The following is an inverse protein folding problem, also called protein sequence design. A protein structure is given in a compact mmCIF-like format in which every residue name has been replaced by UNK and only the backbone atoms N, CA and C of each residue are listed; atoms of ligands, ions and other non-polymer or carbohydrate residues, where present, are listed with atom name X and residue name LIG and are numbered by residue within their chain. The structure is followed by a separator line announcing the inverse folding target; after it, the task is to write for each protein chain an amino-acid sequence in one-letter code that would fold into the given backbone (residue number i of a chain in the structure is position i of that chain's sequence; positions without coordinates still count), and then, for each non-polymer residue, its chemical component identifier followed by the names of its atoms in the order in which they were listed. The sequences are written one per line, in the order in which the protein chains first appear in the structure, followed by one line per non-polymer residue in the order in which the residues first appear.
data_IF_756085442107
#
_entry.id   IF_756085442107
#
_cell.length_a   1.000
_cell.length_b   1.000
_cell.length_c   1.000
_cell.angle_alpha   90.00
_cell.angle_beta   90.00
_cell.angle_gamma   90.00
#
_symmetry.space_group_name_H-M   'P 1'
#
loop_
_entity.id
_entity.type
_entity.pdbx_description
1 polymer ?
#
# COMPACT_ATOMS: atom_id res chain seq x y z
N UNK A 1 -2.11 -23.83 4.42
CA UNK A 1 -2.64 -22.59 5.40
C UNK A 1 -4.27 -22.43 5.66
N UNK A 2 -4.22 -22.08 6.62
CA UNK A 2 -5.87 -22.18 6.97
C UNK A 2 -6.22 -20.78 6.44
N UNK A 3 -7.81 -21.21 5.89
CA UNK A 3 -8.02 -20.29 4.44
C UNK A 3 -9.09 -18.92 5.74
N UNK A 4 -9.46 -19.34 6.72
CA UNK A 4 -9.97 -18.09 8.27
C UNK A 4 -8.85 -17.56 8.56
N UNK A 5 -7.51 -17.91 8.78
CA UNK A 5 -6.74 -16.69 9.17
C UNK A 5 -6.67 -15.63 7.80
N UNK A 6 -6.31 -16.14 6.60
CA UNK A 6 -6.09 -15.19 6.09
C UNK A 6 -6.94 -14.00 5.17
N UNK A 7 -8.42 -14.82 5.63
CA UNK A 7 -9.31 -13.96 5.40
C UNK A 7 -9.78 -12.61 6.67
N UNK A 8 -9.07 -13.16 8.14
CA UNK A 8 -9.45 -12.03 9.32
C UNK A 8 -7.84 -11.52 8.91
N UNK A 9 -6.97 -11.90 8.33
CA UNK A 9 -5.41 -10.70 7.59
C UNK A 9 -6.17 -9.68 7.14
N UNK A 10 -6.60 -10.17 6.03
CA UNK A 10 -7.33 -9.37 5.03
C UNK A 10 -8.86 -8.24 5.57
N UNK A 11 -9.11 -8.53 6.65
CA UNK A 11 -9.92 -7.69 7.46
C UNK A 11 -8.90 -6.31 8.39
N UNK A 12 -7.85 -7.21 8.62
CA UNK A 12 -7.22 -6.26 9.43
C UNK A 12 -6.05 -5.08 8.16
N UNK A 13 -6.05 -5.67 7.00
CA UNK A 13 -5.45 -5.28 6.19
C UNK A 13 -6.20 -3.61 5.46
N UNK A 14 -7.19 -4.55 5.50
CA UNK A 14 -8.37 -3.25 4.72
C UNK A 14 -8.78 -2.10 6.15
N UNK A 15 -8.72 -2.25 7.37
CA UNK A 15 -8.48 -1.39 8.31
C UNK A 15 -7.16 -0.44 8.74
N UNK A 16 -6.07 -1.16 7.84
CA UNK A 16 -4.06 -0.48 8.01
C UNK A 16 -3.79 -0.86 9.20
N UNK A 17 -4.86 -2.24 10.18
CA UNK A 17 -3.80 -2.53 11.24
C UNK A 17 -3.08 -4.39 11.01
N UNK A 18 -2.66 -4.33 9.78
CA UNK A 18 -1.78 -5.11 9.74
C UNK A 18 -0.09 -4.91 10.40
N UNK A 19 0.69 -5.47 10.09
CA UNK A 19 2.27 -5.74 10.63
C UNK A 19 2.81 -6.93 9.40
N UNK A 20 4.10 -5.60 8.98
CA UNK A 20 5.03 -5.99 7.55
C UNK A 20 5.00 -7.41 7.70
N UNK A 21 5.34 -7.96 8.61
CA UNK A 21 5.34 -9.76 8.42
C UNK A 21 3.86 -10.10 8.31
N UNK A 22 2.49 -9.30 9.04
CA UNK A 22 1.17 -10.50 8.10
C UNK A 22 1.10 -9.97 6.73
N UNK A 23 1.66 -8.72 6.03
CA UNK A 23 1.52 -8.27 4.71
C UNK A 23 2.24 -9.63 3.86
N UNK A 24 3.30 -9.51 4.07
CA UNK A 24 4.43 -10.57 3.62
C UNK A 24 3.68 -11.87 3.42
N UNK A 25 2.91 -12.83 4.84
CA UNK A 25 2.04 -13.37 4.46
C UNK A 25 0.98 -13.38 3.59
N UNK A 26 0.19 -12.36 3.75
CA UNK A 26 -0.70 -12.20 2.30
C UNK A 26 -0.05 -11.87 1.12
N UNK A 27 0.93 -11.56 0.89
CA UNK A 27 1.54 -11.36 -0.47
C UNK A 27 2.06 -12.64 -1.10
N UNK A 28 2.44 -13.79 0.13
CA UNK A 28 2.93 -14.78 -0.22
C UNK A 28 1.61 -16.12 -0.60
N UNK A 29 0.65 -15.75 -0.12
CA UNK A 29 -0.49 -16.39 -0.02
C UNK A 29 -1.17 -16.30 -1.52
N UNK A 30 -1.24 -14.77 -2.00
CA UNK A 30 -1.81 -14.48 -3.06
C UNK A 30 -0.65 -14.53 -4.77
N UNK A 31 0.58 -14.77 -3.99
CA UNK A 31 1.55 -15.31 -4.87
C UNK A 31 0.90 -16.80 -5.40
N UNK A 32 0.88 -17.41 -4.32
CA UNK A 32 0.61 -19.06 -4.96
C UNK A 32 -1.00 -18.94 -5.87
N UNK A 33 -1.15 -20.38 -6.59
CA UNK A 33 -1.83 -20.63 -7.56
C UNK A 33 -3.15 -20.84 -7.07
N UNK A 34 -3.15 -21.46 -5.72
CA UNK A 34 -4.48 -21.70 -4.94
C UNK A 34 -5.00 -21.11 -3.95
N UNK A 35 -5.66 -19.96 -5.24
CA UNK A 35 -6.90 -18.78 -3.79
C UNK A 35 -8.03 -19.33 -4.01
N UNK A 36 -8.86 -19.31 -3.46
CA UNK A 36 -10.46 -19.72 -3.64
C UNK A 36 -10.94 -18.76 -4.70
N UNK A 37 -12.10 -19.18 -5.52
CA UNK A 37 -12.90 -17.77 -6.23
C UNK A 37 -13.17 -16.83 -5.60
N UNK A 38 -13.85 -16.70 -4.49
CA UNK A 38 -14.13 -15.37 -4.03
C UNK A 38 -13.16 -14.39 -3.13
N UNK A 39 -11.43 -15.20 -3.30
CA UNK A 39 -10.32 -14.16 -2.81
C UNK A 39 -9.98 -13.97 -4.38
N UNK A 40 -10.21 -14.34 -5.17
CA UNK A 40 -9.35 -14.01 -6.93
C UNK A 40 -9.26 -12.43 -7.47
N UNK A 41 -10.14 -11.70 -6.90
CA UNK A 41 -10.25 -9.84 -6.83
C UNK A 41 -9.19 -9.73 -6.33
N UNK A 42 -8.95 -10.12 -4.82
CA UNK A 42 -8.13 -9.66 -3.89
C UNK A 42 -6.46 -10.11 -4.48
N UNK A 43 -6.29 -11.51 -5.40
CA UNK A 43 -4.66 -12.02 -5.67
C UNK A 43 -4.59 -11.13 -7.24
N UNK A 44 -6.13 -10.78 -7.87
CA UNK A 44 -5.77 -9.85 -9.10
C UNK A 44 -5.13 -8.55 -8.25
N UNK A 45 -6.07 -8.03 -7.59
CA UNK A 45 -5.30 -6.54 -6.68
C UNK A 45 -3.73 -6.35 -6.25
N UNK A 46 -3.29 -7.89 -5.71
CA UNK A 46 -1.96 -8.28 -4.61
C UNK A 46 -1.10 -8.68 -6.01
N UNK A 47 -1.34 -9.05 -6.90
CA UNK A 47 -0.55 -9.17 -8.00
C UNK A 47 0.05 -7.65 -8.62
N UNK A 48 -0.86 -7.24 -8.93
CA UNK A 48 -0.96 -5.72 -9.39
C UNK A 48 0.16 -4.78 -8.97
N UNK A 49 0.15 -4.74 -7.17
CA UNK A 49 0.53 -3.87 -6.80
C UNK A 49 2.14 -4.35 -6.47
N UNK A 50 2.20 -5.61 -6.42
CA UNK A 50 3.34 -5.93 -5.94
C UNK A 50 4.40 -6.03 -7.45
N UNK A 51 3.58 -5.94 -7.81
CA UNK A 51 4.42 -5.98 -9.77
C UNK A 51 4.67 -4.48 -10.01
N UNK A 52 3.72 -3.66 -9.24
CA UNK A 52 4.31 -2.52 -9.80
C UNK A 52 5.20 -1.43 -9.00
N UNK A 53 5.29 -2.07 -7.90
CA UNK A 53 6.39 -1.76 -7.12
C UNK A 53 8.12 -1.67 -7.62
N UNK A 54 7.91 -1.82 -8.55
CA UNK A 54 9.10 -1.64 -9.22
C UNK A 54 8.91 -1.03 -10.65
N UNK A 55 7.98 -0.23 -10.76
CA UNK A 55 8.12 0.22 -12.69
C UNK A 55 7.22 1.58 -12.32
N UNK A 56 6.93 2.32 -11.42
CA UNK A 56 6.45 3.72 -11.58
C UNK A 56 7.22 4.31 -10.64
N UNK A 57 8.37 4.55 -11.28
CA UNK A 57 9.52 5.53 -10.69
C UNK A 57 8.26 6.98 -10.49
N UNK A 58 8.75 6.93 -9.17
CA UNK A 58 7.72 8.19 -8.54
C UNK A 58 8.50 9.26 -9.47
N UNK A 59 6.96 10.31 -9.54
CA UNK A 59 7.04 11.41 -11.06
C UNK A 59 8.35 12.58 -10.23
N UNK A 60 9.81 12.46 -10.87
CA UNK A 60 10.78 12.98 -10.59
C UNK A 60 10.51 14.44 -9.99
N UNK A 61 9.53 15.45 -10.76
CA UNK A 61 9.18 16.61 -10.54
C UNK A 61 8.46 16.49 -8.90
N UNK A 62 7.74 15.68 -8.13
CA UNK A 62 6.43 15.67 -7.36
C UNK A 62 7.36 15.65 -5.60
N UNK A 63 8.85 15.53 -5.76
CA UNK A 63 9.09 15.60 -4.42
C UNK A 63 9.92 17.17 -4.63
N UNK A 64 10.12 17.77 -5.46
CA UNK A 64 10.59 19.29 -5.68
C UNK A 64 8.96 19.99 -5.50
N UNK A 65 8.16 19.76 -5.81
CA UNK A 65 6.60 20.31 -5.67
C UNK A 65 6.12 20.06 -4.45
N UNK A 66 6.81 19.10 -3.35
CA UNK A 66 5.91 19.41 -2.45
C UNK A 66 6.87 20.11 -1.74
N UNK A 67 8.47 20.52 -1.70
CA UNK A 67 9.33 20.89 -1.10
C UNK A 67 8.74 22.40 -0.77
N UNK A 68 8.76 22.84 -2.37
CA UNK A 68 7.89 23.83 -2.97
C UNK A 68 6.83 24.87 -2.34
N UNK A 69 5.42 23.46 -2.15
CA UNK A 69 4.33 24.15 -1.17
C UNK A 69 4.76 24.01 0.21
N UNK A 70 5.63 23.42 0.48
CA UNK A 70 6.18 23.43 2.16
C UNK A 70 6.41 24.87 2.72
N UNK A 71 7.22 25.27 1.86
CA UNK A 71 7.72 26.30 1.40
C UNK A 71 6.99 27.72 1.69
N UNK A 72 6.63 27.72 0.72
CA UNK A 72 5.25 28.70 0.43
C UNK A 72 4.61 28.87 1.48
N UNK A 73 3.74 27.97 2.57
CA UNK A 73 3.07 27.68 3.57
C UNK A 73 4.24 27.85 5.15
N UNK A 74 5.30 27.64 5.00
CA UNK A 74 6.16 28.13 6.37
C UNK A 74 6.35 29.99 5.92
N UNK A 75 6.46 30.65 4.72
CA UNK A 75 6.82 32.06 4.90
C UNK A 75 5.05 32.72 5.08
N UNK A 76 3.96 32.00 5.24
CA UNK A 76 2.88 32.99 5.96
C UNK A 76 2.84 32.71 7.05
N UNK A 77 3.50 31.83 7.55
CA UNK A 77 3.08 31.89 9.06
C UNK A 77 4.18 32.67 10.04
N UNK A 78 4.90 32.98 9.07
CA UNK A 78 6.39 34.00 9.66
C UNK A 78 6.01 35.27 9.66
N UNK A 79 4.81 35.71 9.69
CA UNK A 79 3.85 37.41 9.00
C UNK A 79 3.15 37.10 9.92
N UNK A 80 2.53 36.61 11.30
CA UNK A 80 1.59 36.95 12.26
C UNK A 80 2.17 37.76 13.40
N UNK A 81 1.83 38.93 13.60
CA UNK A 81 2.29 40.10 14.66
C UNK A 81 1.86 39.50 15.88
#
# INVERSE_FOLDING_TARGET
MDLQKIEKLLQKYYNGETSLEEEEVLRTFFASRDVPDHLEAEKELFSYYYSQSCDEAANPGLEGKILDAIRIEGSRYRMQP
#
